data_IF_297993809564
#
_entry.id   IF_297993809564
#
_cell.length_a   1.000
_cell.length_b   1.000
_cell.length_c   1.000
_cell.angle_alpha   90.00
_cell.angle_beta   90.00
_cell.angle_gamma   90.00
#
_symmetry.space_group_name_H-M   'P 1'
#
loop_
_entity.id
_entity.type
_entity.pdbx_description
1 polymer ?
#
# COMPACT_ATOMS: atom_id res chain seq x y z
N UNK A 1 -7.97 -14.89 10.15
CA UNK A 1 -9.35 -15.32 10.09
C UNK A 1 -8.71 -15.40 11.81
N UNK A 2 -8.23 -16.52 11.93
CA UNK A 2 -8.73 -16.99 13.66
C UNK A 2 -7.73 -15.23 14.45
N UNK A 3 -6.94 -14.90 13.66
CA UNK A 3 -5.87 -13.58 14.70
C UNK A 3 -7.38 -12.38 14.62
N UNK A 4 -8.24 -12.51 13.57
CA UNK A 4 -9.35 -11.28 13.50
C UNK A 4 -9.95 -11.49 14.84
N UNK A 5 -10.92 -13.06 15.40
CA UNK A 5 -11.65 -12.79 16.06
C UNK A 5 -10.82 -13.60 17.52
N UNK A 6 -9.85 -13.66 17.99
CA UNK A 6 -8.80 -13.36 19.04
C UNK A 6 -8.47 -11.81 19.61
N UNK A 7 -8.29 -11.24 18.24
CA UNK A 7 -8.74 -9.75 18.49
C UNK A 7 -9.65 -9.14 18.82
N UNK A 8 -10.97 -9.64 18.26
CA UNK A 8 -12.47 -9.04 18.98
C UNK A 8 -12.49 -9.84 20.26
N UNK A 9 -11.98 -10.63 20.57
CA UNK A 9 -12.26 -11.73 22.18
C UNK A 9 -11.81 -10.57 22.86
N UNK A 10 -10.04 -10.29 22.66
CA UNK A 10 -9.16 -9.47 23.80
C UNK A 10 -9.52 -7.95 23.79
N UNK A 11 -10.17 -7.69 23.18
CA UNK A 11 -11.07 -6.18 22.96
C UNK A 11 -11.98 -6.39 23.60
N UNK A 12 -12.69 -6.91 23.20
CA UNK A 12 -14.41 -7.40 23.85
C UNK A 12 -14.13 -7.43 25.74
N UNK A 13 -12.99 -8.26 26.09
CA UNK A 13 -12.84 -8.76 27.47
C UNK A 13 -11.74 -7.65 27.96
N UNK A 14 -11.29 -6.75 27.31
CA UNK A 14 -10.61 -5.25 27.80
C UNK A 14 -9.40 -6.18 28.25
N UNK A 15 -9.10 -7.60 27.92
CA UNK A 15 -7.53 -8.27 28.23
C UNK A 15 -6.60 -7.54 27.33
N UNK A 16 -6.88 -6.60 26.15
CA UNK A 16 -6.24 -6.66 25.16
C UNK A 16 -4.64 -5.85 25.55
N UNK A 17 -3.69 -5.95 24.93
CA UNK A 17 -2.35 -5.28 25.02
C UNK A 17 -1.69 -5.54 24.20
N UNK A 18 -0.74 -4.33 24.15
CA UNK A 18 -0.07 -4.40 23.03
C UNK A 18 1.07 -5.37 22.43
N UNK A 19 1.17 -6.42 23.49
CA UNK A 19 1.73 -7.56 23.31
C UNK A 19 1.15 -8.48 22.58
N UNK A 20 -0.21 -8.56 22.55
CA UNK A 20 -0.74 -9.18 21.83
C UNK A 20 -1.43 -9.14 20.70
N UNK A 21 -1.55 -7.56 20.51
CA UNK A 21 -1.61 -7.06 19.30
C UNK A 21 0.09 -7.07 18.15
N UNK A 22 1.15 -7.12 18.82
CA UNK A 22 2.19 -7.06 18.14
C UNK A 22 2.41 -8.69 17.97
N UNK A 23 1.86 -9.92 18.39
CA UNK A 23 1.91 -10.64 18.25
C UNK A 23 0.99 -11.08 17.32
N UNK A 24 -0.29 -10.98 17.24
CA UNK A 24 -1.01 -11.66 16.15
C UNK A 24 -0.66 -10.88 15.04
N UNK A 25 -0.46 -9.44 15.12
CA UNK A 25 -0.05 -8.71 13.79
C UNK A 25 1.29 -9.57 12.98
N UNK A 26 2.36 -10.46 13.70
CA UNK A 26 3.28 -10.78 13.20
C UNK A 26 2.75 -12.21 12.71
N UNK A 27 2.12 -12.96 13.22
CA UNK A 27 1.37 -14.18 12.81
C UNK A 27 0.39 -13.96 11.42
N UNK A 28 0.00 -12.50 11.38
CA UNK A 28 -1.24 -12.57 10.43
C UNK A 28 -0.09 -12.42 9.24
N UNK A 29 1.05 -11.24 9.71
CA UNK A 29 1.54 -10.35 8.34
C UNK A 29 2.82 -11.87 7.88
N UNK A 30 3.08 -13.33 8.89
CA UNK A 30 3.83 -14.43 8.17
C UNK A 30 2.85 -14.89 7.39
N UNK A 31 1.41 -15.41 7.46
CA UNK A 31 0.44 -15.40 6.96
C UNK A 31 0.43 -14.90 5.50
N UNK A 32 0.61 -13.42 5.38
CA UNK A 32 0.35 -12.52 4.23
C UNK A 32 1.87 -12.85 3.40
N UNK A 33 2.40 -12.88 3.98
CA UNK A 33 3.91 -13.17 3.38
C UNK A 33 4.11 -14.87 2.35
N UNK A 34 3.28 -15.89 2.96
CA UNK A 34 3.38 -16.69 2.03
C UNK A 34 1.82 -16.77 1.05
N UNK A 35 0.47 -16.20 1.60
CA UNK A 35 -0.71 -16.45 1.08
C UNK A 35 -0.28 -15.51 0.01
N UNK A 36 0.08 -13.72 -0.29
CA UNK A 36 0.38 -12.59 -1.30
C UNK A 36 0.53 -13.59 -2.51
N UNK A 37 1.90 -14.16 -3.01
CA UNK A 37 2.90 -14.79 -3.43
C UNK A 37 1.96 -15.89 -4.62
N UNK A 38 1.19 -16.59 -3.50
CA UNK A 38 0.33 -17.77 -4.19
C UNK A 38 -0.85 -17.28 -4.29
N UNK A 39 -1.40 -15.78 -4.33
CA UNK A 39 -2.66 -16.00 -4.88
C UNK A 39 -2.27 -15.20 -5.79
N UNK A 40 -1.29 -14.36 -5.98
CA UNK A 40 -1.07 -13.81 -7.25
C UNK A 40 -0.80 -14.90 -8.55
N UNK A 41 -0.09 -16.19 -8.06
CA UNK A 41 0.39 -17.49 -8.80
C UNK A 41 -0.68 -17.79 -9.32
N UNK A 42 -1.73 -18.25 -8.72
CA UNK A 42 -3.02 -18.34 -9.12
C UNK A 42 -4.03 -17.74 -9.99
N UNK A 43 -3.69 -16.33 -10.05
CA UNK A 43 -5.19 -15.29 -11.17
C UNK A 43 -4.53 -15.88 -12.44
N UNK A 44 -3.35 -16.38 -13.07
CA UNK A 44 -3.04 -16.58 -14.12
C UNK A 44 -3.34 -17.91 -14.71
N UNK A 45 -3.59 -18.93 -13.56
CA UNK A 45 -3.82 -20.52 -13.55
C UNK A 45 -5.59 -20.87 -13.53
N UNK A 46 -6.26 -19.63 -13.18
CA UNK A 46 -7.74 -19.90 -13.45
C UNK A 46 -8.00 -18.76 -14.52
N UNK A 47 -7.41 -18.84 -15.49
CA UNK A 47 -7.61 -17.99 -16.65
C UNK A 47 -6.94 -18.33 -18.08
N UNK A 48 -7.84 -18.17 -19.17
CA UNK A 48 -7.32 -18.41 -20.57
C UNK A 48 -6.04 -17.46 -20.46
N UNK A 49 -5.01 -17.67 -21.30
CA UNK A 49 -4.02 -16.16 -21.91
C UNK A 49 -4.53 -15.19 -22.32
N UNK A 50 -5.43 -15.46 -22.79
CA UNK A 50 -6.60 -13.98 -23.79
C UNK A 50 -6.76 -13.34 -22.41
N UNK A 51 -7.62 -13.84 -21.49
CA UNK A 51 -8.60 -13.32 -20.33
C UNK A 51 -7.27 -12.42 -19.46
N UNK A 52 -6.16 -12.91 -19.16
CA UNK A 52 -5.46 -13.03 -18.25
C UNK A 52 -5.39 -10.96 -18.07
N UNK A 53 -5.34 -10.11 -19.27
CA UNK A 53 -5.43 -8.88 -18.75
C UNK A 53 -6.53 -8.19 -18.12
N UNK A 54 -7.72 -9.43 -18.46
CA UNK A 54 -9.38 -8.65 -17.72
C UNK A 54 -9.15 -9.03 -16.18
N UNK A 55 -8.57 -10.41 -16.01
CA UNK A 55 -8.77 -10.70 -14.56
C UNK A 55 -7.78 -9.66 -13.69
N UNK A 56 -6.50 -9.46 -14.04
CA UNK A 56 -5.53 -8.86 -13.37
C UNK A 56 -6.51 -7.16 -13.29
N UNK A 57 -6.80 -6.56 -14.55
CA UNK A 57 -7.71 -5.41 -14.48
C UNK A 57 -8.88 -5.25 -13.09
N UNK A 58 -9.63 -6.62 -13.02
CA UNK A 58 -10.63 -6.92 -12.13
C UNK A 58 -9.95 -7.08 -10.56
N UNK A 59 -9.12 -7.81 -10.65
CA UNK A 59 -8.42 -8.12 -9.04
C UNK A 59 -7.81 -6.59 -8.83
N UNK A 60 -7.03 -5.51 -9.92
CA UNK A 60 -6.85 -4.45 -9.22
C UNK A 60 -8.39 -3.26 -8.99
N UNK A 61 -9.10 -3.82 -9.09
CA UNK A 61 -10.65 -3.14 -9.22
C UNK A 61 -10.55 -3.44 -7.93
N UNK A 62 -11.07 -4.84 -7.40
CA UNK A 62 -11.40 -5.54 -6.13
C UNK A 62 -10.15 -5.03 -5.30
N UNK A 63 -8.90 -4.80 -5.23
CA UNK A 63 -8.16 -4.49 -4.53
C UNK A 63 -8.21 -3.45 -3.95
N UNK A 64 -8.41 -2.29 -4.68
CA UNK A 64 -8.95 -0.67 -4.82
C UNK A 64 -10.33 -0.51 -4.10
N UNK A 65 -11.18 -1.34 -4.54
CA UNK A 65 -12.99 -0.89 -3.64
C UNK A 65 -12.59 -1.54 -2.16
N UNK A 66 -12.12 -2.59 -2.01
CA UNK A 66 -11.59 -2.89 -0.61
C UNK A 66 -11.29 -2.24 0.38
N UNK A 67 -10.35 -1.27 -0.60
CA UNK A 67 -9.84 0.38 0.44
C UNK A 67 -10.87 1.20 0.90
N UNK A 68 -11.77 1.01 0.01
CA UNK A 68 -12.80 2.46 -0.03
C UNK A 68 -13.80 1.87 1.18
N UNK A 69 -14.27 0.59 0.86
CA UNK A 69 -15.25 -0.14 1.27
C UNK A 69 -15.14 -0.64 2.76
N UNK A 70 -13.84 -1.26 3.09
CA UNK A 70 -13.45 -1.74 4.16
C UNK A 70 -13.40 -0.54 5.56
N UNK A 71 -11.95 0.80 5.27
CA UNK A 71 -12.92 1.78 6.39
C UNK A 71 -14.40 2.28 6.48
N UNK A 72 -14.69 2.23 5.07
CA UNK A 72 -16.40 2.85 5.24
C UNK A 72 -17.04 1.93 6.52
N UNK A 73 -16.90 1.10 5.76
CA UNK A 73 -17.93 -0.17 7.49
C UNK A 73 -17.34 -0.13 8.56
N UNK A 74 -16.00 -0.28 8.67
CA UNK A 74 -15.51 -0.07 10.07
C UNK A 74 -15.83 1.31 10.64
N UNK A 75 -15.46 2.18 10.05
CA UNK A 75 -16.06 4.19 10.16
C UNK A 75 -17.82 3.43 11.05
N UNK A 76 -18.49 3.47 9.93
CA UNK A 76 -19.84 3.10 10.35
C UNK A 76 -20.23 2.24 11.09
N UNK A 77 -19.73 1.39 11.58
CA UNK A 77 -19.81 -0.02 12.61
C UNK A 77 -19.33 0.57 14.00
N UNK A 78 -18.05 1.31 13.73
CA UNK A 78 -17.98 2.39 15.10
C UNK A 78 -18.97 3.57 15.35
N UNK A 79 -19.77 4.29 14.49
CA UNK A 79 -19.90 5.54 14.60
C UNK A 79 -21.54 4.65 15.44
N UNK A 80 -21.90 3.81 14.43
CA UNK A 80 -23.52 3.39 15.00
C UNK A 80 -23.31 2.61 16.30
N UNK A 81 -22.73 1.35 16.45
CA UNK A 81 -22.45 1.07 17.74
C UNK A 81 -21.50 1.02 18.67
N UNK A 82 -21.06 2.11 18.45
CA UNK A 82 -20.01 2.67 19.97
C UNK A 82 -20.87 3.94 20.27
N UNK A 83 -21.72 4.34 19.50
CA UNK A 83 -22.58 5.41 20.77
C UNK A 83 -23.91 4.32 21.61
N UNK A 84 -24.30 2.79 20.98
CA UNK A 84 -24.92 1.97 21.40
C UNK A 84 -24.62 1.44 22.71
N UNK A 85 -23.52 0.77 22.14
CA UNK A 85 -23.24 -0.64 23.06
C UNK A 85 -21.35 -0.07 23.50
N UNK A 86 -20.98 1.19 22.90
CA UNK A 86 -19.54 1.53 23.83
C UNK A 86 -18.56 1.32 22.74
N UNK A 87 -17.51 2.02 22.51
CA UNK A 87 -16.00 1.85 21.64
C UNK A 87 -15.95 0.46 21.59
N UNK A 88 -15.05 0.08 22.96
CA UNK A 88 -14.65 -0.94 23.20
C UNK A 88 -15.56 -2.44 22.03
N UNK A 89 -16.80 -2.27 22.34
CA UNK A 89 -17.90 -3.29 21.77
C UNK A 89 -18.04 -3.40 20.51
N UNK A 90 -17.87 -2.02 20.02
CA UNK A 90 -17.89 -1.26 18.15
C UNK A 90 -16.35 -1.64 17.47
N UNK A 91 -15.50 -1.89 18.18
CA UNK A 91 -14.04 -2.30 17.62
C UNK A 91 -14.12 -3.59 17.76
N UNK A 92 -14.53 -4.34 18.75
CA UNK A 92 -14.46 -5.81 18.94
C UNK A 92 -15.45 -6.47 17.29
N UNK A 93 -16.68 -5.63 17.42
CA UNK A 93 -17.75 -5.97 15.99
C UNK A 93 -16.80 -5.95 14.54
N UNK A 94 -16.23 -4.84 14.59
CA UNK A 94 -15.17 -4.44 13.37
C UNK A 94 -14.41 -5.72 12.96
N UNK A 95 -13.65 -6.08 13.80
CA UNK A 95 -12.64 -7.74 14.24
C UNK A 95 -13.89 -8.89 14.23
N UNK A 96 -14.71 -9.19 15.07
CA UNK A 96 -15.67 -10.51 13.92
C UNK A 96 -16.10 -10.12 12.59
N UNK A 97 -16.29 -8.64 11.80
CA UNK A 97 -16.94 -8.67 10.81
C UNK A 97 -15.64 -8.83 9.86
N UNK A 98 -14.35 -9.09 10.04
CA UNK A 98 -13.22 -8.78 9.32
C UNK A 98 -13.11 -10.28 8.94
N UNK A 99 -13.32 -11.43 10.76
CA UNK A 99 -13.24 -12.41 10.54
C UNK A 99 -13.87 -13.18 9.35
N UNK A 100 -15.54 -12.62 9.51
CA UNK A 100 -16.55 -13.28 9.11
C UNK A 100 -16.19 -13.34 7.35
N UNK A 101 -15.83 -11.93 7.09
CA UNK A 101 -15.20 -11.53 5.78
C UNK A 101 -14.05 -13.04 5.15
N UNK A 102 -13.61 -13.31 5.44
CA UNK A 102 -12.82 -14.68 5.58
C UNK A 102 -13.55 -15.62 4.98
N UNK A 103 -14.54 -16.23 5.39
CA UNK A 103 -15.29 -17.02 5.39
C UNK A 103 -15.94 -16.96 3.44
N UNK A 104 -16.09 -15.87 3.12
CA UNK A 104 -16.23 -15.23 1.59
C UNK A 104 -15.32 -16.11 0.66
N UNK A 105 -13.70 -15.53 1.04
CA UNK A 105 -13.00 -16.20 0.96
C UNK A 105 -12.41 -17.64 0.52
N UNK A 106 -12.64 -18.11 2.16
CA UNK A 106 -12.55 -19.36 1.50
C UNK A 106 -13.44 -20.31 1.01
N UNK A 107 -15.00 -19.81 0.85
CA UNK A 107 -15.74 -20.41 0.09
C UNK A 107 -15.55 -20.61 -1.22
N UNK A 108 -15.17 -19.08 -1.55
CA UNK A 108 -14.04 -19.05 -3.14
C UNK A 108 -13.63 -19.86 -3.30
N UNK A 109 -12.24 -20.24 -2.89
CA UNK A 109 -11.46 -20.90 -2.72
C UNK A 109 -11.46 -22.57 -3.03
N UNK A 110 -12.82 -22.63 -1.81
CA UNK A 110 -13.24 -24.45 -2.17
C UNK A 110 -14.24 -24.23 -3.21
N UNK A 111 -14.22 -23.73 -3.96
CA UNK A 111 -15.31 -23.25 -4.92
C UNK A 111 -14.51 -23.85 -6.59
N UNK A 112 -13.01 -23.28 -6.75
CA UNK A 112 -11.81 -23.47 -7.25
C UNK A 112 -11.95 -24.49 -7.36
N UNK A 113 -12.42 -25.31 -9.15
CA UNK A 113 -12.15 -26.56 -9.29
C UNK A 113 -10.47 -26.78 -9.62
N UNK A 114 -9.58 -27.19 -8.89
CA UNK A 114 -8.03 -27.08 -9.14
C UNK A 114 -8.22 -27.59 -10.52
N UNK A 115 -7.38 -27.13 -11.20
CA UNK A 115 -6.70 -27.44 -12.71
C UNK A 115 -5.24 -28.13 -11.95
N UNK A 116 -4.62 -29.03 -12.11
CA UNK A 116 -3.40 -29.85 -12.14
C UNK A 116 -2.05 -28.97 -12.43
N UNK A 117 -1.88 -28.09 -11.27
CA UNK A 117 -1.31 -27.13 -11.95
C UNK A 117 0.72 -28.30 -11.09
N UNK A 118 0.89 -29.05 -12.07
CA UNK A 118 2.30 -29.49 -12.01
C UNK A 118 3.07 -28.72 -11.46
N UNK A 119 4.16 -28.67 -10.46
CA UNK A 119 4.94 -28.03 -9.71
C UNK A 119 6.29 -27.52 -10.79
N UNK A 120 6.35 -26.74 -11.19
CA UNK A 120 7.64 -26.49 -11.99
C UNK A 120 8.54 -27.08 -11.36
N UNK A 121 10.07 -27.47 -12.09
CA UNK A 121 10.99 -27.47 -10.91
C UNK A 121 11.32 -26.57 -9.63
N UNK A 122 11.59 -27.01 -8.42
CA UNK A 122 12.18 -26.40 -7.53
C UNK A 122 13.49 -25.87 -7.69
N UNK A 123 13.55 -24.25 -8.65
CA UNK A 123 14.68 -23.95 -8.77
C UNK A 123 14.94 -23.55 -6.96
N UNK A 124 16.27 -23.51 -6.71
CA UNK A 124 16.63 -23.15 -5.13
C UNK A 124 15.98 -21.53 -5.13
N UNK A 125 15.03 -20.44 -4.09
CA UNK A 125 14.44 -19.87 -4.34
C UNK A 125 15.80 -18.86 -3.87
N UNK A 126 17.01 -18.77 -3.31
CA UNK A 126 18.21 -18.32 -2.60
C UNK A 126 18.87 -17.77 -3.93
N UNK A 127 19.13 -18.94 -5.62
CA UNK A 127 19.98 -18.82 -6.50
C UNK A 127 19.21 -17.85 -7.46
N UNK A 128 17.53 -17.92 -7.41
CA UNK A 128 17.01 -16.75 -8.20
C UNK A 128 16.99 -15.68 -7.69
N UNK A 129 16.85 -15.67 -6.58
CA UNK A 129 16.96 -14.00 -5.25
C UNK A 129 18.37 -13.40 -5.83
N UNK A 130 19.57 -14.22 -5.86
CA UNK A 130 20.86 -13.71 -5.68
C UNK A 130 20.88 -13.78 -7.68
N UNK A 131 20.10 -14.26 -8.48
CA UNK A 131 20.07 -13.81 -9.96
C UNK A 131 19.47 -12.66 -10.38
N UNK A 132 18.03 -12.47 -9.80
CA UNK A 132 17.65 -10.81 -9.64
C UNK A 132 18.44 -9.75 -9.01
N UNK A 133 18.26 -10.18 -7.81
CA UNK A 133 19.64 -8.98 -7.54
C UNK A 133 20.94 -8.35 -7.63
N UNK A 134 21.72 -9.85 -8.52
CA UNK A 134 22.35 -8.73 -9.49
C UNK A 134 21.78 -8.56 -10.81
N UNK A 135 21.27 -9.29 -11.12
CA UNK A 135 20.50 -8.28 -12.58
C UNK A 135 20.31 -7.19 -12.00
N UNK A 136 19.34 -6.77 -10.99
CA UNK A 136 18.93 -5.33 -11.02
C UNK A 136 20.33 -4.54 -10.50
N UNK A 137 21.08 -4.76 -9.69
CA UNK A 137 22.29 -4.22 -9.91
C UNK A 137 23.43 -3.81 -11.00
N UNK A 138 23.25 -4.85 -11.72
CA UNK A 138 24.08 -4.89 -13.13
C UNK A 138 23.66 -3.28 -14.59
N UNK A 139 22.27 -3.23 -14.04
CA UNK A 139 21.48 -2.62 -14.61
C UNK A 139 20.81 -1.12 -13.75
N UNK A 140 21.89 0.03 -14.23
CA UNK A 140 21.34 1.51 -13.42
C UNK A 140 20.05 1.60 -13.56
N UNK A 141 19.22 1.60 -14.94
CA UNK A 141 17.82 2.31 -14.73
C UNK A 141 17.17 1.50 -14.07
N UNK A 142 17.04 0.08 -13.48
CA UNK A 142 16.33 -0.87 -12.71
C UNK A 142 16.35 -0.69 -11.14
N UNK A 143 17.92 -0.56 -11.06
CA UNK A 143 18.79 -0.62 -9.59
C UNK A 143 17.73 1.22 -9.07
N UNK A 144 17.88 2.05 -10.29
CA UNK A 144 17.35 3.41 -9.74
C UNK A 144 15.33 3.41 -9.40
N UNK A 145 15.17 2.71 -10.28
CA UNK A 145 13.80 2.59 -10.18
C UNK A 145 13.09 1.55 -8.69
N UNK A 146 14.15 0.39 -8.54
CA UNK A 146 13.88 0.08 -7.25
C UNK A 146 14.01 0.29 -6.11
N UNK A 147 15.48 1.26 -6.04
CA UNK A 147 15.46 2.44 -5.18
C UNK A 147 14.58 3.40 -4.85
N UNK A 148 13.74 3.87 -5.89
CA UNK A 148 12.67 4.77 -5.88
C UNK A 148 11.15 4.27 -5.67
N UNK A 149 11.46 3.33 -5.55
CA UNK A 149 10.31 2.20 -5.13
C UNK A 149 9.99 2.30 -3.27
N UNK A 150 11.70 2.08 -3.15
CA UNK A 150 11.51 1.71 -1.81
C UNK A 150 11.45 2.99 -1.04
N UNK A 151 12.33 4.54 -1.53
CA UNK A 151 12.30 5.87 -1.20
C UNK A 151 11.02 5.75 -1.15
N UNK A 152 10.31 5.57 -1.96
CA UNK A 152 8.90 6.76 -1.65
C UNK A 152 7.55 5.94 -0.88
N UNK A 153 8.31 4.35 -0.62
CA UNK A 153 7.39 3.66 0.52
C UNK A 153 7.56 4.02 1.94
N UNK A 154 9.07 4.27 1.79
CA UNK A 154 9.55 4.71 2.99
C UNK A 154 9.27 6.04 3.43
N UNK A 155 9.21 7.19 2.88
CA UNK A 155 8.99 8.22 2.48
C UNK A 155 7.64 8.49 2.64
N UNK A 156 6.65 8.05 2.14
CA UNK A 156 5.45 8.49 1.51
C UNK A 156 4.28 7.13 2.06
N UNK A 157 4.74 6.30 2.51
CA UNK A 157 3.67 5.89 3.50
C UNK A 157 3.50 5.97 4.44
N UNK A 158 4.15 6.62 5.19
CA UNK A 158 3.67 7.28 7.11
C UNK A 158 2.83 8.49 7.01
N UNK A 159 2.75 9.04 5.51
CA UNK A 159 1.33 9.79 5.85
C UNK A 159 0.00 9.00 6.05
N UNK A 160 -0.41 7.94 5.36
CA UNK A 160 -1.80 6.53 5.44
C UNK A 160 -1.33 6.89 6.88
N UNK A 161 0.03 6.25 6.98
CA UNK A 161 0.69 5.31 8.95
C UNK A 161 -0.30 5.69 10.20
N UNK A 162 0.13 7.68 9.82
CA UNK A 162 -0.05 8.36 10.86
C UNK A 162 -1.51 9.36 10.80
N UNK A 163 -2.62 8.75 9.72
CA UNK A 163 -3.70 9.41 9.42
C UNK A 163 -4.49 9.59 11.02
N UNK A 164 -4.14 8.67 11.85
CA UNK A 164 -4.96 8.95 13.43
C UNK A 164 -4.23 9.63 14.25
N UNK A 165 -3.32 10.18 14.28
CA UNK A 165 -1.97 10.76 14.81
C UNK A 165 -2.85 12.31 14.86
N UNK A 166 -2.49 12.36 13.53
CA UNK A 166 -3.03 13.58 12.45
C UNK A 166 -4.51 13.70 12.86
N UNK A 167 -5.63 13.14 12.76
CA UNK A 167 -7.40 13.25 13.44
C UNK A 167 -7.02 13.43 14.83
N UNK A 168 -6.01 13.39 15.74
CA UNK A 168 -6.23 13.08 16.91
C UNK A 168 -5.33 14.66 17.78
N UNK A 169 -4.32 14.77 17.04
CA UNK A 169 -3.34 15.76 17.91
C UNK A 169 -3.23 16.96 16.48
N UNK A 170 -3.96 17.34 15.80
CA UNK A 170 -4.15 18.39 14.78
C UNK A 170 -5.54 18.78 15.08
N UNK A 171 -6.73 17.56 14.47
CA UNK A 171 -7.97 18.02 14.68
C UNK A 171 -8.55 18.05 16.03
N UNK A 172 -8.35 17.02 17.27
CA UNK A 172 -8.48 17.44 18.43
C UNK A 172 -9.99 16.35 18.36
N UNK A 173 -10.04 15.49 17.11
CA UNK A 173 -11.04 14.11 16.62
C UNK A 173 -10.31 13.17 16.83
N UNK A 174 -11.30 11.99 17.26
CA UNK A 174 -11.23 10.55 17.02
C UNK A 174 -10.94 9.92 15.86
N UNK A 175 -11.71 8.56 15.90
CA UNK A 175 -12.15 7.58 15.30
C UNK A 175 -12.66 7.94 13.71
N UNK A 176 -13.86 8.88 14.36
CA UNK A 176 -14.68 9.75 13.28
C UNK A 176 -13.46 10.32 11.70
N UNK A 177 -13.26 11.04 12.06
CA UNK A 177 -12.46 11.69 11.76
C UNK A 177 -11.47 10.93 10.77
N UNK A 178 -10.35 10.28 11.09
CA UNK A 178 -9.58 8.93 10.56
C UNK A 178 -10.38 8.27 9.84
N UNK A 179 -11.49 7.71 9.85
CA UNK A 179 -12.35 7.34 9.04
C UNK A 179 -13.00 7.82 7.89
N UNK A 180 -12.88 9.21 7.95
CA UNK A 180 -13.07 9.99 7.20
C UNK A 180 -12.24 10.18 5.87
N UNK A 181 -10.89 9.98 6.85
CA UNK A 181 -9.70 10.65 5.69
C UNK A 181 -9.23 9.30 5.48
N UNK A 182 -9.58 8.38 5.57
CA UNK A 182 -9.15 7.18 5.02
C UNK A 182 -10.30 6.46 3.99
N UNK A 183 -11.15 6.82 3.74
CA UNK A 183 -12.09 7.31 3.31
C UNK A 183 -11.72 7.99 1.68
N UNK A 184 -11.58 8.92 1.91
CA UNK A 184 -11.17 9.93 1.27
C UNK A 184 -9.55 10.16 0.45
N UNK A 185 -8.60 9.50 1.29
CA UNK A 185 -7.91 8.95 0.57
C UNK A 185 -8.04 7.32 -0.32
N UNK A 186 -8.58 6.67 -0.05
CA UNK A 186 -9.30 5.34 -0.58
C UNK A 186 -9.78 6.11 -2.38
N UNK A 187 -10.69 6.99 -2.49
CA UNK A 187 -11.45 8.00 -3.32
C UNK A 187 -10.46 8.50 -4.07
N UNK A 188 -9.23 9.42 -3.79
CA UNK A 188 -8.06 9.86 -4.18
C UNK A 188 -6.95 8.82 -4.97
N UNK A 189 -7.10 7.69 -4.46
CA UNK A 189 -6.26 6.49 -4.99
C UNK A 189 -6.78 5.72 -6.10
N UNK A 190 -7.93 5.76 -6.22
CA UNK A 190 -9.28 5.48 -7.08
C UNK A 190 -9.09 6.31 -8.59
N UNK A 191 -9.48 7.32 -7.53
CA UNK A 191 -9.20 8.82 -8.95
C UNK A 191 -7.62 8.78 -9.60
N UNK A 192 -6.58 8.42 -8.86
CA UNK A 192 -5.16 8.15 -9.59
C UNK A 192 -4.99 7.51 -10.19
N UNK A 193 -5.71 6.16 -9.68
CA UNK A 193 -5.35 4.79 -11.05
C UNK A 193 -6.44 4.55 -12.55
N UNK A 194 -7.79 5.34 -12.01
CA UNK A 194 -8.32 5.79 -13.44
C UNK A 194 -7.74 6.79 -13.91
N UNK A 195 -6.61 7.73 -13.68
CA UNK A 195 -5.81 8.64 -14.26
C UNK A 195 -4.95 7.81 -15.16
N UNK A 196 -4.31 7.04 -14.47
CA UNK A 196 -3.57 6.40 -15.24
C UNK A 196 -3.89 5.43 -16.52
N UNK A 197 -4.91 4.48 -16.27
CA UNK A 197 -5.91 3.83 -17.35
C UNK A 197 -6.26 4.98 -18.28
N UNK A 198 -6.67 6.22 -17.77
CA UNK A 198 -6.71 6.94 -19.37
C UNK A 198 -5.45 7.41 -19.70
N UNK A 199 -4.31 8.03 -19.16
CA UNK A 199 -3.25 8.35 -19.64
C UNK A 199 -2.99 7.48 -20.85
N UNK A 200 -2.99 6.11 -20.76
CA UNK A 200 -3.05 5.26 -21.41
C UNK A 200 -1.43 5.14 -22.18
N UNK A 201 -1.21 4.83 -23.45
CA UNK A 201 0.58 4.66 -24.21
C UNK A 201 0.81 6.08 -24.96
N UNK A 202 0.17 7.24 -24.56
CA UNK A 202 0.33 8.50 -24.92
C UNK A 202 1.24 9.24 -24.59
N UNK A 203 1.99 8.74 -22.86
CA UNK A 203 2.22 9.68 -22.23
C UNK A 203 3.92 9.32 -22.16
N UNK A 204 5.34 10.29 -21.90
CA UNK A 204 6.04 9.87 -21.56
C UNK A 204 6.20 8.92 -19.75
N UNK A 205 6.12 7.71 -19.44
CA UNK A 205 5.66 7.47 -18.41
C UNK A 205 6.65 7.50 -17.86
N UNK A 206 8.20 7.73 -17.63
CA UNK A 206 9.09 8.23 -16.68
C UNK A 206 9.10 9.95 -16.39
N UNK A 207 8.93 10.86 -17.49
CA UNK A 207 8.74 12.41 -17.03
C UNK A 207 7.53 12.15 -16.51
N UNK A 208 6.28 11.50 -16.51
CA UNK A 208 4.70 11.87 -15.53
C UNK A 208 5.01 10.92 -14.19
N UNK A 209 5.83 9.81 -14.14
CA UNK A 209 6.09 9.39 -13.09
C UNK A 209 6.59 10.73 -11.64
N UNK A 210 8.05 10.99 -12.67
CA UNK A 210 8.50 12.03 -11.72
C UNK A 210 8.09 13.19 -11.30
N UNK A 211 6.81 14.18 -11.87
CA UNK A 211 6.38 14.99 -11.75
C UNK A 211 5.20 14.06 -10.69
N UNK A 212 4.63 13.06 -11.33
CA UNK A 212 3.63 13.28 -10.03
C UNK A 212 4.08 12.62 -8.25
N UNK A 213 5.59 12.51 -8.49
CA UNK A 213 5.82 12.00 -7.26
C UNK A 213 6.47 13.43 -6.50
N UNK A 214 6.61 14.16 -7.16
CA UNK A 214 7.03 15.62 -6.89
C UNK A 214 5.95 16.05 -6.10
N UNK A 215 4.78 16.29 -7.49
CA UNK A 215 3.73 16.78 -6.76
C UNK A 215 3.24 16.52 -6.09
N UNK A 216 2.95 14.62 -5.48
CA UNK A 216 2.79 14.20 -4.49
C UNK A 216 3.18 14.53 -3.26
N UNK A 217 4.29 14.90 -3.26
CA UNK A 217 5.75 15.48 -2.21
C UNK A 217 4.69 17.01 -1.38
N UNK A 218 4.36 17.90 -2.53
CA UNK A 218 4.19 19.06 -2.17
C UNK A 218 2.76 18.81 -1.46
N UNK A 219 2.03 17.97 -2.40
CA UNK A 219 0.53 17.97 -1.07
C UNK A 219 0.89 17.21 -0.04
N UNK A 220 1.68 16.53 0.13
CA UNK A 220 1.83 15.34 1.07
C UNK A 220 2.45 16.79 2.33
N UNK A 221 3.45 17.45 1.54
CA UNK A 221 3.94 18.85 2.59
C UNK A 221 2.66 19.37 3.08
N UNK A 222 1.98 20.11 1.87
CA UNK A 222 0.66 20.95 2.33
C UNK A 222 -0.20 20.08 3.43
N UNK A 223 -0.26 18.57 2.94
CA UNK A 223 -1.12 18.17 4.10
C UNK A 223 -1.31 18.42 5.39
N UNK A 224 0.65 18.20 5.65
CA UNK A 224 1.17 18.22 6.58
C UNK A 224 1.27 19.39 7.73
N UNK A 225 1.30 20.51 7.38
CA UNK A 225 1.11 21.86 7.80
C UNK A 225 -0.27 22.49 7.60
N UNK A 226 -1.00 21.68 6.89
CA UNK A 226 -2.34 22.05 6.88
C UNK A 226 -3.57 21.95 8.41
N UNK A 227 -4.18 23.06 8.89
CA UNK A 227 -5.08 23.07 10.62
C UNK A 227 -6.04 23.42 9.75
N UNK A 228 -6.71 23.54 8.11
CA UNK A 228 -7.90 23.92 8.00
C UNK A 228 -8.69 22.08 7.37
N UNK A 229 -9.45 21.57 8.20
CA UNK A 229 -9.39 20.26 7.71
C UNK A 229 -10.30 20.12 6.49
N UNK A 230 -10.92 20.84 5.59
CA UNK A 230 -11.02 21.07 4.23
C UNK A 230 -10.37 20.97 3.60
N UNK A 231 -9.42 21.87 3.84
CA UNK A 231 -7.80 22.02 2.85
C UNK A 231 -6.99 20.48 2.96
N UNK A 232 -7.50 20.56 4.44
CA UNK A 232 -6.43 18.68 4.68
C UNK A 232 -6.72 17.55 3.76
N UNK A 233 -8.44 17.77 3.54
CA UNK A 233 -8.88 16.34 3.08
C UNK A 233 -9.18 16.55 1.64
N UNK A 234 -9.15 17.74 1.05
CA UNK A 234 -8.66 18.02 -0.82
C UNK A 234 -6.96 17.59 -1.00
N UNK A 235 -6.15 17.95 0.28
CA UNK A 235 -4.96 18.03 -0.01
C UNK A 235 -4.69 16.19 0.12
N UNK A 236 -5.14 15.58 0.75
CA UNK A 236 -5.31 14.36 1.11
C UNK A 236 -5.55 13.89 0.04
N UNK A 237 -6.84 13.98 -0.32
CA UNK A 237 -7.17 13.55 -1.94
C UNK A 237 -5.96 12.91 -2.99
N UNK A 238 -5.71 14.62 -3.45
CA UNK A 238 -4.67 14.75 -4.31
C UNK A 238 -3.67 13.98 -3.77
N UNK A 239 -3.26 14.11 -2.71
CA UNK A 239 -1.82 13.28 -2.69
C UNK A 239 -1.91 12.15 -2.40
N UNK A 240 -3.36 11.11 -2.33
CA UNK A 240 -2.83 9.62 -2.16
C UNK A 240 -3.66 9.18 -3.96
N UNK A 241 -4.08 10.33 -4.61
CA UNK A 241 -4.27 9.62 -5.72
C UNK A 241 -2.91 9.85 -6.48
N UNK A 242 -1.75 11.25 -6.48
CA UNK A 242 -0.77 10.96 -6.98
C UNK A 242 0.35 10.37 -6.76
N UNK A 243 0.28 9.44 -5.15
CA UNK A 243 0.57 8.86 -4.52
C UNK A 243 0.50 7.22 -5.64
N UNK A 244 -0.86 6.94 -5.73
CA UNK A 244 -1.25 6.13 -6.60
C UNK A 244 -0.86 6.19 -8.42
N UNK A 245 -0.89 6.94 -8.71
CA UNK A 245 -0.11 7.09 -10.38
C UNK A 245 1.62 7.17 -9.95
N UNK A 246 2.07 7.59 -9.14
CA UNK A 246 3.87 7.41 -9.13
C UNK A 246 3.87 6.17 -8.97
N UNK A 247 3.58 4.97 -7.82
CA UNK A 247 3.71 3.81 -7.82
C UNK A 247 2.98 2.90 -8.69
N UNK A 248 2.10 3.11 -9.50
CA UNK A 248 1.20 2.30 -10.76
C UNK A 248 2.63 2.55 -12.06
N UNK A 249 3.02 3.76 -12.29
CA UNK A 249 3.99 4.21 -13.54
C UNK A 249 5.38 3.53 -12.97
N UNK A 250 5.38 3.47 -11.87
CA UNK A 250 7.30 2.86 -11.46
C UNK A 250 7.08 1.60 -11.78
N UNK A 251 6.21 0.40 -11.53
CA UNK A 251 5.66 -0.28 -11.47
C UNK A 251 5.97 -1.24 -13.04
N UNK A 252 5.20 0.18 -14.10
CA UNK A 252 5.15 -0.56 -14.97
C UNK A 252 6.50 0.08 -15.99
N UNK A 253 7.16 0.73 -15.49
CA UNK A 253 8.50 0.83 -16.23
C UNK A 253 9.64 -0.29 -15.55
N UNK A 254 9.54 -0.62 -14.04
CA UNK A 254 9.67 -2.22 -14.07
C UNK A 254 9.71 -3.21 -14.59
N UNK A 255 8.50 -3.30 -15.31
CA UNK A 255 8.22 -4.39 -16.23
C UNK A 255 8.34 -4.27 -17.17
N UNK A 256 8.62 -2.89 -17.72
CA UNK A 256 8.60 -2.79 -19.53
C UNK A 256 10.22 -3.06 -19.75
N UNK A 257 11.11 -2.49 -18.82
CA UNK A 257 12.61 -2.36 -18.83
C UNK A 257 13.11 -4.09 -18.55
N UNK A 258 12.43 -4.45 -17.86
CA UNK A 258 12.48 -5.99 -17.46
C UNK A 258 12.88 -6.94 -18.59
N UNK A 259 13.77 -7.37 -19.02
CA UNK A 259 13.01 -9.00 -20.09
C UNK A 259 12.53 -9.40 -19.68
N UNK A 260 11.57 -10.51 -20.56
CA UNK A 260 10.57 -11.41 -20.47
C UNK A 260 11.14 -12.33 -20.03
N UNK A 261 12.58 -13.14 -19.74
CA UNK A 261 13.29 -14.16 -18.77
C UNK A 261 13.52 -13.70 -17.25
N UNK A 262 13.85 -12.48 -17.41
CA UNK A 262 13.93 -12.14 -15.89
C UNK A 262 13.17 -10.84 -15.25
N UNK A 263 11.69 -11.00 -15.73
CA UNK A 263 10.89 -10.20 -15.43
C UNK A 263 9.99 -10.59 -13.82
N UNK A 264 10.10 -11.97 -14.10
CA UNK A 264 9.69 -12.48 -12.81
C UNK A 264 10.92 -12.51 -11.46
N UNK A 265 11.95 -12.36 -11.52
CA UNK A 265 13.04 -12.18 -10.50
C UNK A 265 13.21 -10.62 -10.06
N UNK A 266 13.50 -10.21 -11.12
CA UNK A 266 13.35 -8.40 -11.02
C UNK A 266 12.01 -7.82 -10.52
N UNK A 267 11.11 -8.20 -10.53
CA UNK A 267 9.41 -8.09 -10.20
C UNK A 267 9.98 -8.44 -8.68
N UNK A 268 10.13 -9.11 -8.26
CA UNK A 268 10.46 -10.01 -6.77
C UNK A 268 11.72 -9.52 -6.41
N UNK A 269 12.73 -8.52 -6.20
CA UNK A 269 13.46 -8.01 -5.97
C UNK A 269 12.76 -6.51 -5.72
N UNK A 270 11.83 -5.96 -6.62
CA UNK A 270 11.19 -4.69 -6.82
C UNK A 270 10.17 -4.71 -5.64
N UNK A 271 9.57 -6.01 -5.32
CA UNK A 271 8.38 -6.33 -4.37
C UNK A 271 9.40 -6.14 -2.87
N UNK A 272 9.82 -6.69 -2.83
CA UNK A 272 11.05 -6.62 -1.92
C UNK A 272 11.17 -5.31 -1.23
N UNK A 273 12.06 -4.30 -2.26
CA UNK A 273 11.95 -3.43 -1.94
C UNK A 273 11.37 -2.35 -1.79
N UNK A 274 9.59 -2.63 -2.31
CA UNK A 274 8.93 -1.51 -2.16
C UNK A 274 8.01 -1.85 -1.03
N UNK A 275 7.72 -3.21 -0.84
CA UNK A 275 7.21 -3.37 0.66
C UNK A 275 8.35 -3.21 2.01
N UNK A 276 9.53 -3.24 1.98
CA UNK A 276 10.29 -3.21 2.82
C UNK A 276 10.49 -1.82 3.40
N UNK A 277 10.05 -0.71 2.25
CA UNK A 277 10.27 0.60 2.84
C UNK A 277 9.48 0.91 3.97
N UNK A 278 8.42 0.41 3.64
CA UNK A 278 6.71 0.71 4.58
C UNK A 278 7.00 0.48 5.94
N UNK A 279 7.43 -0.54 6.82
CA UNK A 279 7.54 -1.05 8.02
C UNK A 279 8.87 -0.23 8.37
N UNK A 280 9.75 0.01 8.08
CA UNK A 280 10.83 0.92 8.29
C UNK A 280 10.89 2.33 8.27
N UNK A 281 10.16 2.69 7.14
CA UNK A 281 9.80 4.21 6.95
C UNK A 281 8.88 4.78 8.15
N UNK A 282 7.87 3.15 8.54
CA UNK A 282 6.71 3.73 9.53
C UNK A 282 7.97 3.96 11.11
N UNK A 283 8.68 3.31 10.99
CA UNK A 283 9.09 3.04 12.14
C UNK A 283 9.97 3.80 12.93
N UNK A 284 10.61 4.56 11.55
CA UNK A 284 11.87 5.87 11.84
C UNK A 284 10.82 7.45 11.90
N UNK A 285 9.64 7.09 10.94
CA UNK A 285 8.75 8.38 11.21
C UNK A 285 8.20 8.78 12.82
N UNK A 286 7.55 7.30 13.08
CA UNK A 286 7.40 7.22 14.14
C UNK A 286 8.33 7.59 15.78
N UNK A 287 9.21 7.01 15.56
CA UNK A 287 10.26 7.65 16.43
C UNK A 287 11.05 9.24 16.54
N UNK A 288 11.01 9.47 15.07
CA UNK A 288 10.95 11.19 14.70
C UNK A 288 9.31 11.78 15.63
N UNK A 289 8.54 11.17 15.31
CA UNK A 289 7.14 11.65 16.10
C UNK A 289 7.52 11.41 17.47
N UNK A 290 7.93 11.12 18.25
CA UNK A 290 8.33 11.19 19.49
C UNK A 290 9.34 12.06 20.19
N UNK A 291 10.41 12.54 18.99
CA UNK A 291 11.14 13.58 19.37
C UNK A 291 10.20 15.29 19.09
N UNK A 292 9.44 14.96 17.84
CA UNK A 292 8.89 16.39 17.04
C UNK A 292 7.50 15.97 16.84
N UNK A 293 6.81 17.23 16.29
CA UNK A 293 5.54 17.32 16.32
C UNK A 293 5.16 16.16 14.80
N UNK A 294 3.95 16.09 14.45
CA UNK A 294 3.80 14.52 13.68
C UNK A 294 3.78 15.68 12.49
N UNK A 295 3.06 16.85 12.31
CA UNK A 295 3.06 18.03 11.27
C UNK A 295 4.41 17.91 10.81
N UNK A 296 5.54 18.72 11.55
CA UNK A 296 6.99 18.64 11.36
C UNK A 296 7.30 17.38 10.62
N UNK A 297 7.37 16.20 11.29
CA UNK A 297 8.06 14.69 10.73
C UNK A 297 7.42 15.00 9.40
N UNK A 298 6.05 14.66 9.03
CA UNK A 298 5.67 14.40 7.50
C UNK A 298 5.92 15.69 6.97
N UNK A 299 5.89 16.92 7.30
CA UNK A 299 6.36 17.51 6.29
C UNK A 299 8.35 17.27 5.74
N UNK A 300 8.70 17.02 6.63
CA UNK A 300 10.44 16.46 6.30
C UNK A 300 10.18 15.49 5.53
N UNK A 301 9.30 14.30 5.76
CA UNK A 301 9.05 13.17 4.96
C UNK A 301 8.83 13.46 3.20
N UNK A 302 7.91 14.31 3.41
CA UNK A 302 7.57 14.94 1.91
C UNK A 302 8.63 15.92 1.08
N UNK A 303 9.24 16.46 2.05
CA UNK A 303 10.35 17.26 1.37
C UNK A 303 11.78 16.38 0.90
N UNK A 304 11.78 15.53 1.68
CA UNK A 304 13.01 14.11 1.38
C UNK A 304 12.55 14.06 0.59
N UNK A 305 11.39 13.27 -0.29
CA UNK A 305 11.09 12.82 -1.28
C UNK A 305 11.17 13.62 -2.64
N UNK A 306 11.13 14.62 -2.38
CA UNK A 306 11.02 15.44 -3.09
C UNK A 306 12.36 15.60 -3.97
N UNK A 307 13.36 16.21 -2.79
CA UNK A 307 14.66 16.51 -2.69
C UNK A 307 15.39 14.79 -4.15
N UNK A 308 15.01 13.91 -2.77
CA UNK A 308 15.26 12.42 -3.61
C UNK A 308 15.28 12.50 -5.18
N UNK A 309 14.29 12.78 -5.18
CA UNK A 309 12.82 12.61 -6.70
C UNK A 309 14.23 13.22 -7.43
N UNK A 310 13.65 15.20 -7.39
CA UNK A 310 14.56 15.89 -8.05
C UNK A 310 16.46 15.69 -8.13
N UNK A 311 16.80 14.99 -7.41
CA UNK A 311 18.83 14.95 -7.69
C UNK A 311 18.49 13.42 -8.40
N UNK A 312 17.32 12.03 -8.57
CA UNK A 312 17.57 11.60 -9.04
C UNK A 312 17.40 11.60 -10.72
N UNK A 313 16.45 12.40 -10.72
CA UNK A 313 16.17 13.41 -12.23
C UNK A 313 16.86 13.55 -12.71
N UNK A 314 18.27 14.48 -11.85
CA UNK A 314 19.16 15.46 -12.51
C UNK A 314 20.11 14.48 -12.92
N UNK A 315 20.31 13.48 -11.81
CA UNK A 315 21.75 12.66 -12.23
C UNK A 315 21.59 11.27 -13.54
N UNK A 316 20.23 11.38 -13.50
CA UNK A 316 19.57 9.76 -14.50
C UNK A 316 18.54 10.72 -15.35
N UNK A 317 19.18 11.03 -16.83
CA UNK A 317 19.08 11.76 -18.19
C UNK A 317 18.06 10.66 -18.72
N UNK A 318 18.10 9.71 -18.93
CA UNK A 318 17.56 8.05 -18.99
C UNK A 318 16.20 8.10 -18.26
N UNK A 319 16.05 8.11 -17.23
CA UNK A 319 14.68 8.53 -16.24
C UNK A 319 13.44 9.08 -17.20
N UNK A 320 13.90 10.52 -17.71
CA UNK A 320 13.67 11.31 -18.57
C UNK A 320 13.22 11.41 -20.24
N UNK A 321 13.90 10.35 -21.04
CA UNK A 321 13.81 9.53 -22.04
C UNK A 321 13.27 8.47 -22.45
N UNK A 322 12.40 7.70 -21.09
CA UNK A 322 11.46 6.51 -20.85
C UNK A 322 10.53 7.07 -20.76
#
# INVERSE_FOLDING_TARGET
>A
MACAFVLALLVYSGAISIWHILALSFVAGTAQAFGGPAYQSLIPALVPKADLPNAVALNSIQFNLGRIIGPTIAGTTLAVLGRWVGQTAGTAVCFVLNGLSFLAVITGLRMLRGGDATPGPRKELWQELRGGLRYVRSHPSLLTLTALASLGTFLGVPLMTFLPVVARDVFGRGVDLYSEMLVVSGAGAVAGALLVAWLGKSVQIGRTMLWSQVAFGLAFIGFALSTTLWVSLVLLFVASGLLMVGFSLLSSLVQLIAPDEMRGRVMSIYMVAFRGGTPVGSLVSGYAMSLASAPMVLAIDGALLILVVAWLAWRRQVLRDL
#
